data_IF_797665046831
#
_entry.id   IF_797665046831
#
_cell.length_a   1.000
_cell.length_b   1.000
_cell.length_c   1.000
_cell.angle_alpha   90.00
_cell.angle_beta   90.00
_cell.angle_gamma   90.00
#
_symmetry.space_group_name_H-M   'P 1'
#
loop_
_entity.id
_entity.type
_entity.pdbx_description
1 polymer ?
#
# COMPACT_ATOMS: atom_id res chain seq x y z
N UNK A 1 7.56 -8.43 -20.81
CA UNK A 1 8.43 -7.65 -19.26
C UNK A 1 8.61 -8.22 -18.64
N UNK A 2 9.67 -8.17 -17.63
CA UNK A 2 9.94 -8.52 -16.42
C UNK A 2 9.75 -7.69 -15.55
N UNK A 3 9.36 -7.52 -14.91
CA UNK A 3 9.05 -6.37 -13.49
C UNK A 3 9.68 -7.07 -12.19
N UNK A 4 10.68 -6.94 -11.47
CA UNK A 4 11.18 -7.55 -10.45
C UNK A 4 10.94 -6.71 -9.12
N UNK A 5 9.36 -7.28 -8.42
CA UNK A 5 9.53 -6.09 -7.27
C UNK A 5 10.32 -6.20 -5.93
N UNK A 6 10.39 -5.17 -4.87
CA UNK A 6 11.71 -5.16 -3.84
C UNK A 6 11.01 -5.29 -3.14
N UNK A 7 9.47 -6.18 -3.01
CA UNK A 7 9.20 -6.52 -1.88
C UNK A 7 8.18 -7.92 -2.54
N UNK A 8 8.46 -8.97 -1.73
CA UNK A 8 7.84 -10.19 -1.82
C UNK A 8 6.22 -9.96 -2.24
N UNK A 9 5.89 -10.59 -3.09
CA UNK A 9 4.10 -9.87 -3.47
C UNK A 9 4.11 -11.90 -3.94
N UNK A 10 2.55 -11.83 -3.76
CA UNK A 10 1.89 -12.56 -3.66
C UNK A 10 1.63 -13.37 -4.77
N UNK A 11 1.98 -12.69 -6.06
CA UNK A 11 2.32 -12.98 -7.42
C UNK A 11 2.88 -12.53 -8.43
N UNK A 12 3.27 -12.98 -9.64
CA UNK A 12 4.29 -12.48 -10.16
C UNK A 12 2.99 -11.24 -11.34
N UNK A 13 4.16 -10.91 -12.35
CA UNK A 13 3.30 -9.82 -12.97
C UNK A 13 2.38 -10.84 -14.04
N UNK A 14 3.32 -12.18 -14.98
CA UNK A 14 2.38 -12.80 -15.62
C UNK A 14 1.10 -13.17 -15.03
N UNK A 15 1.20 -13.89 -13.49
CA UNK A 15 0.03 -14.98 -12.59
C UNK A 15 -1.08 -12.93 -12.34
N UNK A 16 -0.50 -11.60 -12.50
CA UNK A 16 -1.26 -10.63 -12.44
C UNK A 16 -2.38 -10.35 -13.69
N UNK A 17 -1.41 -10.29 -14.79
CA UNK A 17 -2.19 -10.38 -15.92
C UNK A 17 -3.39 -11.91 -16.80
N UNK A 18 -2.78 -13.16 -16.11
CA UNK A 18 -3.89 -14.06 -16.07
C UNK A 18 -5.06 -13.79 -15.28
N UNK A 19 -5.45 -12.83 -14.27
CA UNK A 19 -6.58 -12.00 -13.41
C UNK A 19 -7.87 -11.70 -14.07
N UNK A 20 -8.63 -12.11 -13.71
CA UNK A 20 -9.89 -11.11 -14.64
C UNK A 20 -9.42 -9.85 -14.01
N UNK A 21 -9.62 -8.88 -14.72
CA UNK A 21 -9.59 -7.50 -14.84
C UNK A 21 -10.68 -6.76 -13.58
N UNK A 22 -11.64 -7.28 -13.63
CA UNK A 22 -12.83 -6.62 -12.03
C UNK A 22 -12.01 -7.12 -11.35
N UNK A 23 -11.58 -8.53 -11.01
CA UNK A 23 -10.77 -8.58 -10.04
C UNK A 23 -9.35 -8.08 -9.14
N UNK A 24 -8.92 -7.86 -10.33
CA UNK A 24 -7.25 -6.60 -10.08
C UNK A 24 -7.73 -5.35 -9.86
N UNK A 25 -9.52 -4.51 -10.62
CA UNK A 25 -9.65 -3.46 -9.72
C UNK A 25 -9.85 -3.18 -8.37
N UNK A 26 -11.00 -4.12 -8.28
CA UNK A 26 -11.03 -4.63 -6.80
C UNK A 26 -10.05 -4.81 -5.63
N UNK A 27 -9.44 -5.53 -6.30
CA UNK A 27 -7.53 -5.85 -5.16
C UNK A 27 -6.88 -4.12 -4.94
N UNK A 28 -6.88 -3.90 -6.13
CA UNK A 28 -6.36 -1.93 -5.97
C UNK A 28 -7.49 -1.46 -5.34
N UNK A 29 -8.60 -1.73 -5.11
CA UNK A 29 -9.58 -0.57 -4.63
C UNK A 29 -9.00 -0.93 -2.99
N UNK A 30 -9.12 -2.43 -2.54
CA UNK A 30 -9.10 -2.27 -1.56
C UNK A 30 -7.76 -2.26 -0.98
N UNK A 31 -6.68 -2.43 -1.33
CA UNK A 31 -5.14 -1.60 -1.22
C UNK A 31 -5.08 -0.11 -0.66
N UNK A 32 -5.58 0.30 -1.71
CA UNK A 32 -5.81 1.56 -1.35
C UNK A 32 -6.20 2.48 0.15
N UNK A 33 -7.93 1.31 0.03
CA UNK A 33 -8.69 1.31 1.37
C UNK A 33 -7.70 1.51 2.58
N UNK A 34 -6.91 0.08 2.25
CA UNK A 34 -6.14 -0.49 3.52
C UNK A 34 -5.06 0.33 3.56
N UNK A 35 -4.19 0.99 2.50
CA UNK A 35 -3.06 2.10 2.64
C UNK A 35 -3.49 3.92 3.89
N UNK A 36 -5.28 3.69 3.21
CA UNK A 36 -5.76 5.13 4.14
C UNK A 36 -5.75 4.70 5.41
N UNK A 37 -6.50 3.69 5.33
CA UNK A 37 -7.31 3.17 6.84
C UNK A 37 -5.53 3.41 8.01
N UNK A 38 -4.29 2.86 7.59
CA UNK A 38 -3.16 3.16 7.86
C UNK A 38 -2.52 3.85 8.57
N UNK A 39 -2.94 5.21 7.23
CA UNK A 39 -2.74 6.80 7.28
C UNK A 39 -3.48 7.39 8.15
N UNK A 40 -4.82 6.86 8.36
CA UNK A 40 -5.47 7.68 9.13
C UNK A 40 -5.28 7.48 11.22
N UNK A 41 -4.44 6.00 11.05
CA UNK A 41 -4.05 5.74 13.02
C UNK A 41 -3.17 6.51 12.82
N UNK A 42 -1.88 6.33 11.76
CA UNK A 42 -1.05 7.57 12.54
C UNK A 42 -1.30 8.48 12.34
N UNK A 43 -2.35 9.35 11.62
CA UNK A 43 -2.50 10.85 11.61
C UNK A 43 -3.15 11.02 13.11
N UNK A 44 -3.87 9.73 13.71
CA UNK A 44 -4.70 9.72 14.74
C UNK A 44 -3.88 9.98 16.31
N UNK A 45 -2.93 9.02 16.51
CA UNK A 45 -1.57 8.43 16.68
C UNK A 45 -0.97 10.05 17.23
N UNK A 46 -0.62 10.59 16.12
CA UNK A 46 0.57 12.22 15.78
C UNK A 46 -0.72 12.99 16.92
N UNK A 47 -2.33 13.44 16.33
CA UNK A 47 -2.58 14.00 16.65
C UNK A 47 -2.75 13.82 18.37
N UNK A 48 -3.04 13.01 18.88
CA UNK A 48 -3.26 12.75 20.26
C UNK A 48 -1.84 13.47 20.68
N UNK A 49 -0.50 13.04 20.51
CA UNK A 49 0.60 12.78 21.18
C UNK A 49 1.03 14.91 20.78
N UNK A 50 0.58 15.38 19.87
CA UNK A 50 0.23 17.29 19.69
C UNK A 50 -0.87 17.97 20.82
N UNK A 51 -1.72 17.09 21.46
CA UNK A 51 -2.57 17.81 22.96
C UNK A 51 -1.67 17.89 23.75
N UNK A 52 -0.56 16.96 24.16
CA UNK A 52 0.79 17.60 25.08
C UNK A 52 1.41 18.39 24.87
N UNK A 53 2.15 19.02 26.33
CA UNK A 53 2.78 19.89 25.93
C UNK A 53 4.17 19.32 25.43
N UNK A 54 5.30 19.37 25.42
CA UNK A 54 7.07 18.57 24.86
C UNK A 54 7.14 18.05 26.29
N UNK A 55 7.03 18.85 27.18
CA UNK A 55 7.18 18.35 28.64
C UNK A 55 6.43 17.69 29.25
N UNK A 56 5.52 17.25 28.39
CA UNK A 56 4.04 16.06 29.16
C UNK A 56 4.19 15.27 28.07
N UNK A 57 5.20 15.11 26.65
CA UNK A 57 4.80 13.68 26.06
C UNK A 57 5.21 12.42 26.77
N UNK A 58 4.24 11.32 26.42
CA UNK A 58 4.53 10.08 27.20
C UNK A 58 5.45 9.48 26.11
N UNK A 59 6.64 8.97 26.85
CA UNK A 59 8.04 8.56 26.08
C UNK A 59 7.46 7.04 25.50
N UNK A 60 6.51 6.64 25.95
CA UNK A 60 5.82 5.33 25.52
C UNK A 60 5.06 5.39 24.13
N UNK A 61 4.36 6.78 23.77
CA UNK A 61 3.45 6.88 22.77
C UNK A 61 4.29 7.70 21.62
N UNK A 62 5.44 8.25 22.17
CA UNK A 62 6.45 8.53 21.22
C UNK A 62 7.80 7.54 20.36
N UNK A 63 7.27 6.72 21.68
CA UNK A 63 8.31 5.28 20.92
C UNK A 63 7.29 4.42 19.74
N UNK A 64 6.22 4.56 20.10
CA UNK A 64 4.93 3.93 19.31
C UNK A 64 4.84 4.94 18.10
N UNK A 65 4.59 5.90 18.34
CA UNK A 65 4.65 6.78 17.14
C UNK A 65 6.13 6.30 15.71
N UNK A 66 7.16 6.50 16.41
CA UNK A 66 8.42 6.25 15.73
C UNK A 66 8.35 4.91 15.44
N UNK A 67 8.05 3.78 15.74
CA UNK A 67 7.75 1.96 15.60
C UNK A 67 6.86 2.09 14.21
N UNK A 68 5.54 2.94 14.45
CA UNK A 68 4.48 2.79 13.49
C UNK A 68 5.15 3.05 12.36
N UNK A 69 5.90 4.69 12.45
CA UNK A 69 6.35 5.21 11.28
C UNK A 69 6.84 4.19 10.28
N UNK A 70 8.33 3.87 10.95
CA UNK A 70 9.39 2.48 10.37
C UNK A 70 8.19 1.52 9.35
N UNK A 71 7.49 0.83 10.43
CA UNK A 71 6.61 -0.63 9.74
C UNK A 71 6.09 0.17 8.58
N UNK A 72 5.03 1.09 8.75
CA UNK A 72 4.01 1.44 7.95
C UNK A 72 4.88 2.04 6.57
N UNK A 73 6.21 2.63 6.53
CA UNK A 73 6.81 2.64 5.13
C UNK A 73 7.25 1.55 4.85
N UNK A 74 7.51 0.67 5.17
CA UNK A 74 7.91 -0.92 4.40
C UNK A 74 6.62 -1.52 4.45
N UNK A 75 5.31 -1.03 4.69
CA UNK A 75 4.20 -2.13 4.53
C UNK A 75 3.43 -1.37 2.96
N UNK A 76 3.51 0.24 3.16
CA UNK A 76 3.30 0.93 2.20
C UNK A 76 4.22 0.93 0.94
N UNK A 77 5.68 0.53 1.28
CA UNK A 77 6.00 1.05 -0.13
C UNK A 77 5.61 -0.73 -0.69
N UNK A 78 5.93 -1.86 0.00
CA UNK A 78 4.58 -3.15 -0.53
C UNK A 78 3.64 -3.37 -1.33
N UNK A 79 2.92 -2.44 -0.67
CA UNK A 79 1.48 -2.25 -1.30
C UNK A 79 1.55 -1.38 -2.35
N UNK A 80 2.25 -0.56 -2.51
CA UNK A 80 2.50 0.58 -3.66
C UNK A 80 3.16 -0.29 -4.56
N UNK A 81 4.01 -1.32 -4.56
CA UNK A 81 4.11 -2.00 -5.65
C UNK A 81 3.56 -3.47 -6.17
N UNK A 82 2.33 -3.57 -5.50
CA UNK A 82 1.60 -4.20 -5.45
C UNK A 82 0.54 -3.67 -6.65
N UNK A 83 -0.17 -2.71 -6.37
CA UNK A 83 -0.90 -1.75 -6.87
C UNK A 83 -0.44 -1.74 -8.41
N UNK A 84 1.00 -1.52 -8.38
CA UNK A 84 1.59 -1.00 -9.36
C UNK A 84 1.49 -2.21 -10.46
N UNK A 85 2.01 -3.53 -9.76
CA UNK A 85 1.87 -4.82 -10.91
C UNK A 85 0.20 -4.65 -11.55
N UNK A 86 -0.96 -4.82 -10.79
CA UNK A 86 -1.93 -5.23 -10.88
C UNK A 86 -2.23 -3.90 -11.84
N UNK A 87 -1.80 -2.86 -11.96
CA UNK A 87 -1.94 -1.33 -12.86
C UNK A 87 -1.43 -2.14 -13.87
N UNK A 88 -0.67 -2.34 -14.30
CA UNK A 88 0.83 -2.71 -14.93
C UNK A 88 -0.03 -4.68 -16.29
N UNK A 89 -0.91 -5.21 -15.29
CA UNK A 89 -1.59 -6.05 -15.74
C UNK A 89 -2.72 -5.54 -16.83
N UNK A 90 -3.22 -4.76 -15.81
CA UNK A 90 -5.10 -3.88 -16.64
C UNK A 90 -4.32 -3.25 -17.83
N UNK A 91 -3.17 -2.79 -17.68
CA UNK A 91 -2.85 -1.96 -19.10
C UNK A 91 -2.55 -3.27 -19.96
N UNK A 92 -1.94 -4.32 -19.92
CA UNK A 92 -1.77 -5.61 -20.83
C UNK A 92 -3.41 -6.22 -21.35
N UNK A 93 -4.49 -6.20 -20.12
CA UNK A 93 -5.76 -6.41 -20.87
C UNK A 93 -6.19 -4.88 -21.92
N UNK A 94 -5.74 -4.28 -21.52
CA UNK A 94 -6.11 -2.89 -21.95
C UNK A 94 -5.61 -2.90 -23.73
N UNK A 95 -4.46 -3.30 -24.05
CA UNK A 95 -4.01 -3.52 -25.44
C UNK A 95 -4.40 -4.83 -25.90
N UNK A 96 -4.90 -5.46 -25.79
CA UNK A 96 -5.24 -6.58 -26.03
C UNK A 96 -6.38 -6.81 -26.36
N UNK A 97 -7.59 -6.00 -26.21
CA UNK A 97 -8.97 -5.34 -26.67
C UNK A 97 -9.07 -4.90 -27.47
N UNK A 98 -7.94 -4.01 -28.05
CA UNK A 98 -7.69 -2.94 -29.17
C UNK A 98 -6.93 -3.70 -30.29
N UNK A 99 -6.92 -5.10 -30.68
CA UNK A 99 -6.67 -5.53 -31.86
C UNK A 99 -7.61 -6.83 -32.07
N UNK A 100 -8.71 -6.58 -33.05
CA UNK A 100 -9.55 -7.27 -33.47
C UNK A 100 -10.50 -6.91 -35.03
#
# INVERSE_FOLDING_TARGET
MEYDPRYPQPFTLDQAIALDPAVARDEIARLRNSLLHLKRTQEELQEYSREFAPSEEDPDVCQAIKENEITMHTIRASQDERIFILKLALTHHGHSVGSG
#
